data_IF_248072514618
#
_entry.id   IF_248072514618
#
_cell.length_a   1.000
_cell.length_b   1.000
_cell.length_c   1.000
_cell.angle_alpha   90.00
_cell.angle_beta   90.00
_cell.angle_gamma   90.00
#
_symmetry.space_group_name_H-M   'P 1'
#
loop_
_entity.id
_entity.type
_entity.pdbx_description
1 polymer ?
#
# COMPACT_ATOMS: atom_id res chain seq x y z
N UNK A 1 -42.74 11.21 64.11
CA UNK A 1 -41.50 11.23 64.97
C UNK A 1 -40.61 10.22 64.12
N UNK A 2 -39.75 10.73 63.06
CA UNK A 2 -38.91 11.83 62.56
C UNK A 2 -38.82 12.47 61.19
N UNK A 3 -39.11 13.53 59.98
CA UNK A 3 -38.70 13.74 59.22
C UNK A 3 -37.21 14.13 59.27
N UNK A 4 -36.59 13.28 57.68
CA UNK A 4 -35.41 14.17 58.09
C UNK A 4 -35.58 13.99 56.26
N UNK A 5 -36.00 15.31 55.45
CA UNK A 5 -35.33 15.91 55.27
C UNK A 5 -34.25 16.06 53.58
N UNK A 6 -34.70 16.10 52.74
CA UNK A 6 -34.01 16.52 51.07
C UNK A 6 -32.47 16.66 51.58
N UNK A 7 -31.56 16.76 50.70
CA UNK A 7 -30.73 16.94 51.28
C UNK A 7 -30.38 16.81 48.94
N UNK A 8 -30.49 17.48 48.66
CA UNK A 8 -30.13 18.51 47.38
C UNK A 8 -28.96 19.31 47.51
N UNK A 9 -27.86 18.02 47.57
CA UNK A 9 -26.60 18.42 47.54
C UNK A 9 -25.64 18.17 46.31
N UNK A 10 -25.25 18.95 45.31
CA UNK A 10 -24.36 19.06 44.07
C UNK A 10 -23.29 18.35 43.90
N UNK A 11 -23.24 17.54 43.14
CA UNK A 11 -22.25 16.72 42.92
C UNK A 11 -20.58 17.14 43.21
N UNK A 12 -20.37 18.03 43.94
CA UNK A 12 -19.13 19.42 43.04
C UNK A 12 -18.53 19.22 44.50
N UNK A 13 -18.70 18.68 45.59
CA UNK A 13 -17.91 19.19 46.89
C UNK A 13 -17.17 18.19 47.59
N UNK A 14 -17.31 16.76 47.08
CA UNK A 14 -16.44 16.24 47.60
C UNK A 14 -14.92 16.26 46.56
N UNK A 15 -13.78 16.50 47.49
CA UNK A 15 -12.08 16.33 46.61
C UNK A 15 -12.23 15.44 46.06
N UNK A 16 -12.18 14.12 46.06
CA UNK A 16 -12.10 12.90 45.92
C UNK A 16 -12.93 12.77 44.34
N UNK A 17 -14.31 13.02 44.07
CA UNK A 17 -14.86 13.16 43.03
C UNK A 17 -14.52 13.71 42.29
N UNK A 18 -14.49 15.11 42.36
CA UNK A 18 -13.42 16.01 41.85
C UNK A 18 -12.20 15.89 41.25
N UNK A 19 -11.27 15.05 41.59
CA UNK A 19 -10.22 14.42 41.14
C UNK A 19 -10.86 13.30 40.63
N UNK A 20 -11.70 12.43 40.96
CA UNK A 20 -11.87 11.29 39.88
C UNK A 20 -12.16 11.87 38.58
N UNK A 21 -13.42 13.18 38.69
CA UNK A 21 -14.44 13.81 37.54
C UNK A 21 -13.24 14.62 36.59
N UNK A 22 -12.18 15.22 37.38
CA UNK A 22 -10.85 15.87 36.48
C UNK A 22 -10.22 14.61 35.72
N UNK A 23 -10.12 13.67 36.45
CA UNK A 23 -9.01 12.35 35.97
C UNK A 23 -9.62 11.98 34.74
N UNK A 24 -11.12 11.61 35.00
CA UNK A 24 -12.28 11.18 33.64
C UNK A 24 -12.51 12.18 32.61
N UNK A 25 -11.95 13.98 33.12
CA UNK A 25 -12.21 14.52 32.22
C UNK A 25 -10.84 15.34 31.62
N UNK A 26 -9.91 15.44 32.31
CA UNK A 26 -8.65 16.13 32.41
C UNK A 26 -7.80 14.71 31.86
N UNK A 27 -8.14 13.19 31.92
CA UNK A 27 -7.75 12.30 31.64
C UNK A 27 -7.73 12.45 30.42
N UNK A 28 -6.64 13.08 29.35
CA UNK A 28 -6.37 13.11 27.81
C UNK A 28 -5.70 11.30 28.12
N UNK A 29 -5.95 10.70 26.91
CA UNK A 29 -5.27 9.85 27.17
C UNK A 29 -3.47 9.96 26.24
N UNK A 30 -3.13 10.36 27.02
CA UNK A 30 -1.52 11.18 26.63
C UNK A 30 -0.74 10.02 25.96
N UNK A 31 -0.88 8.69 26.49
CA UNK A 31 -0.09 7.76 26.42
C UNK A 31 -0.77 7.16 25.12
N UNK A 32 -1.71 7.46 24.57
CA UNK A 32 -2.57 6.83 23.31
C UNK A 32 -1.72 7.62 22.15
N UNK A 33 -2.38 9.05 22.45
CA UNK A 33 -2.03 10.49 21.89
C UNK A 33 -0.66 10.09 21.11
N UNK A 34 0.24 9.52 21.92
CA UNK A 34 1.61 9.23 21.97
C UNK A 34 1.89 8.68 20.94
N UNK A 35 1.59 7.29 20.90
CA UNK A 35 1.12 6.12 20.00
C UNK A 35 1.04 6.82 18.43
N UNK A 36 -0.44 7.77 18.42
CA UNK A 36 -0.57 8.10 17.44
C UNK A 36 0.43 9.10 16.71
N UNK A 37 0.98 10.02 17.58
CA UNK A 37 2.05 10.62 17.05
C UNK A 37 3.39 9.70 16.88
N UNK A 38 3.70 8.70 17.06
CA UNK A 38 4.49 7.71 16.79
C UNK A 38 4.47 7.63 15.24
N UNK A 39 2.78 6.72 15.29
CA UNK A 39 2.39 6.08 14.10
C UNK A 39 2.25 7.38 12.81
N UNK A 40 2.31 8.62 12.99
CA UNK A 40 2.19 9.46 12.00
C UNK A 40 3.62 9.42 11.85
N UNK A 41 4.55 9.61 12.57
CA UNK A 41 5.51 10.07 11.98
C UNK A 41 6.92 8.64 11.18
N UNK A 42 6.17 7.52 12.09
CA UNK A 42 6.81 6.27 11.27
C UNK A 42 5.70 6.02 9.83
N UNK A 43 4.39 6.55 9.34
CA UNK A 43 3.79 5.96 8.40
C UNK A 43 4.36 7.26 7.05
N UNK A 44 4.98 8.84 7.46
CA UNK A 44 5.30 9.78 6.69
C UNK A 44 6.85 8.72 6.64
N UNK A 45 7.81 8.04 7.23
CA UNK A 45 8.76 7.99 6.69
C UNK A 45 8.74 6.76 5.87
N UNK A 46 8.05 6.13 6.35
CA UNK A 46 7.53 4.79 4.82
C UNK A 46 6.45 5.28 3.44
N UNK A 47 5.93 6.66 3.64
CA UNK A 47 5.49 6.88 2.59
C UNK A 47 7.29 7.61 1.53
N UNK A 48 7.62 7.94 2.31
CA UNK A 48 8.84 8.52 2.08
C UNK A 48 10.05 7.78 1.23
N UNK A 49 10.85 6.55 1.92
CA UNK A 49 11.31 5.53 1.25
C UNK A 49 10.00 4.79 0.01
N UNK A 50 8.71 4.77 -0.43
CA UNK A 50 7.82 4.02 -1.03
C UNK A 50 8.30 5.18 -1.86
N UNK A 51 8.34 6.23 -2.11
CA UNK A 51 8.46 7.53 -3.32
C UNK A 51 9.47 7.44 -3.78
N UNK A 52 10.59 7.38 -2.60
CA UNK A 52 12.15 6.82 -3.38
C UNK A 52 12.33 6.03 -4.71
N UNK A 53 11.88 5.00 -4.33
CA UNK A 53 11.75 3.52 -5.39
C UNK A 53 11.15 4.24 -6.81
N UNK A 54 11.69 3.81 -8.10
CA UNK A 54 11.31 4.71 -9.27
C UNK A 54 10.70 3.42 -9.87
N UNK A 55 10.69 2.25 -10.22
CA UNK A 55 10.37 1.14 -10.79
C UNK A 55 9.55 -0.02 -9.79
N UNK A 56 9.23 0.26 -8.89
CA UNK A 56 8.63 -0.78 -7.82
C UNK A 56 6.98 -0.83 -8.88
N UNK A 57 6.65 -1.72 -8.15
CA UNK A 57 4.96 -2.27 -9.00
C UNK A 57 4.46 -2.04 -7.68
N UNK A 58 3.37 -1.47 -7.74
CA UNK A 58 2.26 -1.11 -6.83
C UNK A 58 2.78 0.32 -6.14
N UNK A 59 3.54 0.91 -6.76
CA UNK A 59 3.78 1.98 -5.38
C UNK A 59 3.11 3.40 -5.75
N UNK A 60 2.26 3.52 -6.58
CA UNK A 60 1.33 4.64 -6.52
C UNK A 60 -0.07 3.98 -5.42
N UNK A 61 -0.57 3.21 -5.74
CA UNK A 61 -1.45 2.11 -5.38
C UNK A 61 -1.30 2.12 -3.23
N UNK A 62 0.16 1.34 -3.53
CA UNK A 62 0.38 1.42 -1.74
C UNK A 62 0.53 2.96 -1.27
N UNK A 63 0.86 3.34 -1.32
CA UNK A 63 1.15 5.24 -1.51
C UNK A 63 -0.34 5.48 -0.63
N UNK A 64 -1.45 5.25 -1.38
CA UNK A 64 -2.49 5.64 -1.38
C UNK A 64 -2.96 5.07 0.12
N UNK A 65 -3.11 3.84 -0.03
CA UNK A 65 -3.36 3.10 1.70
C UNK A 65 -2.54 4.09 3.03
N UNK A 66 -1.46 4.21 2.61
CA UNK A 66 -0.24 5.19 3.59
C UNK A 66 -0.77 6.41 3.86
N UNK A 67 -1.23 7.22 3.02
CA UNK A 67 -1.86 8.60 2.80
C UNK A 67 -3.06 8.53 3.76
N UNK A 68 -4.17 7.32 3.59
CA UNK A 68 -5.47 6.86 4.30
C UNK A 68 -4.96 6.82 5.59
N UNK A 69 -4.09 5.68 6.03
CA UNK A 69 -3.51 5.44 7.54
C UNK A 69 -3.46 6.57 7.93
N UNK A 70 -2.21 7.56 7.53
CA UNK A 70 -2.20 8.88 8.13
C UNK A 70 -2.61 9.83 8.30
N UNK A 71 -3.97 9.71 7.97
CA UNK A 71 -5.47 10.50 7.97
C UNK A 71 -6.25 10.10 9.10
N UNK A 72 -6.69 8.52 8.90
CA UNK A 72 -6.97 7.85 9.97
C UNK A 72 -6.20 8.19 11.39
N UNK A 73 -4.93 8.31 11.35
CA UNK A 73 -4.18 8.50 12.83
C UNK A 73 -4.36 9.72 13.46
N UNK A 74 -4.47 10.61 12.35
CA UNK A 74 -4.40 12.09 12.77
C UNK A 74 -5.73 12.11 12.79
N UNK A 75 -6.71 11.69 12.77
CA UNK A 75 -8.01 11.64 13.07
C UNK A 75 -8.64 11.01 14.49
N UNK A 76 -7.89 9.82 14.53
CA UNK A 76 -8.05 9.46 15.67
C UNK A 76 -7.53 9.84 16.89
N UNK A 77 -6.44 10.61 16.75
CA UNK A 77 -5.78 11.54 17.51
C UNK A 77 -6.87 12.35 18.14
N UNK A 78 -8.08 13.21 17.67
CA UNK A 78 -8.78 14.29 18.12
C UNK A 78 -10.20 13.21 18.91
N UNK A 79 -10.38 11.58 18.19
CA UNK A 79 -11.34 11.29 18.94
C UNK A 79 -11.05 10.72 19.97
N UNK A 80 -9.19 10.03 20.59
CA UNK A 80 -9.17 9.39 21.61
C UNK A 80 -8.54 10.21 22.75
N UNK A 81 -7.96 11.39 22.26
CA UNK A 81 -8.05 12.42 22.99
C UNK A 81 -9.04 13.42 23.69
N UNK A 82 -9.89 12.87 23.69
CA UNK A 82 -11.20 13.73 24.45
C UNK A 82 -10.93 15.29 24.07
N UNK A 83 -10.22 15.56 23.02
CA UNK A 83 -10.32 17.20 22.88
C UNK A 83 -11.58 17.47 22.33
N UNK A 84 -12.44 16.57 21.88
CA UNK A 84 -13.97 16.85 21.10
C UNK A 84 -14.72 15.93 22.33
N UNK A 85 -15.31 16.90 22.94
CA UNK A 85 -16.30 15.60 24.50
C UNK A 85 -17.28 15.07 23.53
N UNK A 86 -17.56 14.24 23.86
CA UNK A 86 -18.74 12.86 23.29
C UNK A 86 -19.82 13.59 23.09
N UNK A 87 -20.06 14.23 24.22
CA UNK A 87 -21.51 14.93 24.17
C UNK A 87 -21.81 16.40 23.03
N UNK A 88 -20.50 16.40 22.64
CA UNK A 88 -20.91 17.11 21.65
C UNK A 88 -21.58 17.22 20.72
N UNK A 89 -22.22 18.41 19.74
CA UNK A 89 -22.98 17.43 18.41
C UNK A 89 -22.47 17.46 17.21
N UNK A 90 -21.17 17.54 17.21
CA UNK A 90 -20.28 17.10 16.73
C UNK A 90 -19.68 16.22 16.45
N UNK A 91 -19.31 15.42 17.54
CA UNK A 91 -18.12 14.19 17.92
C UNK A 91 -18.96 12.87 16.96
N UNK A 92 -20.15 12.97 16.85
CA UNK A 92 -20.80 12.01 16.25
C UNK A 92 -20.77 12.02 14.41
N UNK A 93 -20.64 13.22 13.95
CA UNK A 93 -19.93 13.37 12.88
C UNK A 93 -18.46 13.12 12.01
N UNK A 94 -17.50 13.43 13.48
CA UNK A 94 -15.65 12.88 12.91
C UNK A 94 -15.98 11.49 13.56
N UNK A 95 -17.08 11.10 14.18
CA UNK A 95 -16.65 9.54 14.25
C UNK A 95 -17.25 9.12 13.36
N UNK A 96 -18.20 9.56 12.83
CA UNK A 96 -18.50 9.24 11.39
C UNK A 96 -17.67 8.84 10.10
N UNK A 97 -17.16 10.06 10.06
CA UNK A 97 -15.98 10.38 8.85
C UNK A 97 -15.10 9.15 9.33
N UNK A 98 -14.63 9.20 10.57
CA UNK A 98 -13.39 8.16 11.43
C UNK A 98 -13.75 6.62 10.73
N UNK A 99 -15.13 6.00 10.89
CA UNK A 99 -15.54 4.90 10.20
C UNK A 99 -15.54 4.53 9.07
N UNK A 100 -15.94 5.65 8.09
CA UNK A 100 -15.81 5.51 6.75
C UNK A 100 -14.47 5.32 5.98
N UNK A 101 -13.55 5.96 6.66
CA UNK A 101 -11.88 6.07 6.18
C UNK A 101 -11.87 4.83 6.66
N UNK A 102 -11.96 4.58 8.06
CA UNK A 102 -11.40 2.58 8.11
C UNK A 102 -11.49 1.74 7.05
N UNK A 103 -13.18 1.81 6.93
CA UNK A 103 -13.87 0.57 6.12
C UNK A 103 -13.16 0.65 4.52
N UNK A 104 -12.82 2.38 4.52
CA UNK A 104 -12.21 2.75 2.98
C UNK A 104 -10.89 2.43 2.59
N UNK A 105 -9.97 2.40 4.11
CA UNK A 105 -8.41 2.14 4.20
C UNK A 105 -8.47 0.04 3.88
N UNK A 106 -9.30 -0.36 4.38
CA UNK A 106 -9.85 -2.05 4.61
C UNK A 106 -10.11 -2.16 3.07
N UNK A 107 -10.66 -1.38 2.25
CA UNK A 107 -10.86 -1.67 0.56
C UNK A 107 -9.44 -1.47 -0.13
N UNK A 108 -9.24 -0.46 0.33
CA UNK A 108 -7.90 0.00 -0.50
C UNK A 108 -6.36 -1.08 -0.25
N UNK A 109 -6.67 -1.75 1.11
CA UNK A 109 -6.02 -2.72 1.47
C UNK A 109 -5.78 -4.12 0.37
N UNK A 110 -7.22 -4.00 0.52
CA UNK A 110 -7.76 -5.34 -0.87
C UNK A 110 -7.44 -5.11 -1.94
N UNK A 111 -7.79 -4.03 -2.43
CA UNK A 111 -7.47 -3.71 -3.96
C UNK A 111 -6.29 -3.45 -3.87
N UNK A 112 -5.37 -3.31 -3.36
CA UNK A 112 -3.66 -3.80 -3.11
C UNK A 112 -3.19 -5.06 -3.33
N UNK A 113 -4.07 -5.44 -2.66
CA UNK A 113 -3.67 -7.13 -2.45
C UNK A 113 -3.77 -7.57 -3.95
N UNK A 114 -4.68 -7.44 -4.94
CA UNK A 114 -4.65 -7.97 -6.29
C UNK A 114 -3.96 -7.33 -7.04
N UNK A 115 -3.35 -6.35 -6.78
CA UNK A 115 -2.76 -5.23 -7.56
C UNK A 115 -1.19 -6.55 -7.98
N UNK A 116 -0.37 -7.05 -6.49
CA UNK A 116 0.19 -7.93 -7.20
C UNK A 116 0.37 -8.88 -8.27
N UNK A 117 -1.34 -9.73 -8.73
CA UNK A 117 -1.35 -10.16 -9.53
C UNK A 117 -1.19 -9.90 -10.79
N UNK A 118 -0.86 -8.47 -10.80
CA UNK A 118 -1.22 -7.90 -12.33
C UNK A 118 -2.44 -8.44 -13.13
N UNK A 119 -3.26 -8.29 -12.75
CA UNK A 119 -4.20 -8.22 -13.40
C UNK A 119 -4.92 -7.30 -14.28
N UNK A 120 -4.59 -5.97 -13.94
CA UNK A 120 -4.49 -4.62 -14.33
C UNK A 120 -3.20 -4.02 -14.34
N UNK A 121 -2.57 -3.37 -15.74
CA UNK A 121 -1.45 -2.76 -15.70
C UNK A 121 -1.33 -2.14 -14.22
N UNK A 122 -0.34 -2.19 -13.54
CA UNK A 122 0.10 -1.37 -12.29
C UNK A 122 0.36 -0.08 -12.68
N UNK A 123 -0.48 1.19 -12.10
CA UNK A 123 0.48 2.55 -12.35
C UNK A 123 -0.43 3.31 -13.61
N UNK A 124 -1.25 2.34 -14.17
CA UNK A 124 -2.03 3.44 -15.11
C UNK A 124 -2.91 4.47 -14.45
N UNK A 125 -3.38 4.71 -15.18
CA UNK A 125 -4.67 6.61 -15.04
C UNK A 125 -5.71 5.47 -14.38
N UNK A 126 -6.25 4.29 -14.65
CA UNK A 126 -7.08 3.61 -15.07
C UNK A 126 -7.56 2.95 -13.35
N UNK A 127 -6.28 1.99 -13.70
CA UNK A 127 -6.29 1.55 -12.03
C UNK A 127 -5.78 2.59 -10.98
N UNK A 128 -5.74 3.72 -11.02
CA UNK A 128 -5.33 4.79 -9.98
C UNK A 128 -6.66 5.08 -9.81
N UNK A 129 -7.55 5.67 -10.89
CA UNK A 129 -8.63 6.13 -10.72
C UNK A 129 -10.23 5.07 -10.21
N UNK A 130 -9.72 3.79 -10.34
CA UNK A 130 -10.49 2.74 -9.75
C UNK A 130 -10.22 2.54 -8.62
N UNK A 131 -8.73 2.81 -7.94
CA UNK A 131 -8.56 2.86 -6.66
C UNK A 131 -9.74 3.61 -5.56
N UNK A 132 -9.14 4.62 -6.15
CA UNK A 132 -10.01 5.79 -5.46
C UNK A 132 -11.39 5.94 -5.51
N UNK A 133 -11.82 5.96 -6.45
CA UNK A 133 -13.76 5.65 -7.00
C UNK A 133 -13.79 4.70 -5.94
N UNK A 134 -13.39 3.58 -5.83
CA UNK A 134 -13.68 2.35 -4.97
C UNK A 134 -13.72 2.82 -3.51
N UNK A 135 -12.69 3.35 -3.38
CA UNK A 135 -12.16 3.63 -1.84
C UNK A 135 -13.34 5.15 -1.63
N UNK A 136 -13.79 5.79 -2.29
CA UNK A 136 -14.67 7.16 -2.28
C UNK A 136 -16.00 6.40 -2.17
N UNK A 137 -16.11 5.07 -3.03
CA UNK A 137 -17.38 4.94 -2.69
C UNK A 137 -18.23 4.28 -1.23
N UNK A 138 -16.93 3.43 -0.86
CA UNK A 138 -16.97 2.50 0.45
C UNK A 138 -17.04 3.67 1.57
N UNK A 139 -16.13 4.91 1.34
CA UNK A 139 -16.09 5.58 2.38
C UNK A 139 -17.55 6.70 2.75
N UNK A 140 -18.19 6.59 1.69
CA UNK A 140 -19.76 7.13 1.47
C UNK A 140 -21.01 6.62 1.91
N UNK A 141 -20.51 5.42 1.33
CA UNK A 141 -21.50 3.94 1.98
C UNK A 141 -21.27 4.17 3.78
N UNK A 142 -19.99 3.97 3.96
CA UNK A 142 -19.94 3.56 5.57
C UNK A 142 -20.03 4.65 6.55
N UNK A 143 -19.75 5.96 5.59
CA UNK A 143 -19.84 7.13 6.47
C UNK A 143 -21.90 7.70 6.62
N UNK A 144 -22.96 7.28 5.60
CA UNK A 144 -23.77 7.41 5.31
C UNK A 144 -24.50 6.35 6.81
N UNK A 145 -24.41 4.86 6.88
CA UNK A 145 -24.83 4.30 7.80
C UNK A 145 -24.36 4.43 9.16
N UNK A 146 -22.95 5.33 9.25
CA UNK A 146 -22.64 5.44 10.98
C UNK A 146 -23.60 6.73 10.57
N UNK A 147 -23.85 7.78 10.32
CA UNK A 147 -24.71 9.26 10.68
C UNK A 147 -25.91 8.97 10.85
N UNK A 148 -26.75 7.97 9.97
CA UNK A 148 -27.72 7.37 9.98
C UNK A 148 -28.42 6.71 11.19
N UNK A 149 -27.18 5.44 11.81
CA UNK A 149 -27.57 5.28 12.97
C UNK A 149 -27.04 6.28 14.49
N UNK A 150 -26.33 6.88 14.07
CA UNK A 150 -26.15 7.90 15.20
C UNK A 150 -27.09 8.74 15.52
N UNK A 151 -27.93 9.34 14.82
CA UNK A 151 -28.94 10.21 14.18
C UNK A 151 -30.43 9.48 14.35
N UNK A 152 -30.36 8.33 14.67
CA UNK A 152 -31.50 7.39 14.62
C UNK A 152 -32.61 7.66 13.22
N UNK A 153 -31.99 7.58 12.19
CA UNK A 153 -32.53 7.67 10.65
C UNK A 153 -32.98 6.52 10.20
N UNK A 154 -34.08 6.55 9.43
CA UNK A 154 -35.06 5.49 9.04
C UNK A 154 -35.23 4.09 9.54
N UNK A 155 -34.32 3.05 9.61
CA UNK A 155 -34.69 1.86 10.27
C UNK A 155 -33.22 1.60 11.07
N UNK A 156 -32.24 2.48 11.11
CA UNK A 156 -30.72 2.35 12.28
C UNK A 156 -31.04 2.96 13.55
N UNK A 157 -31.29 1.98 14.25
CA UNK A 157 -31.37 2.66 15.93
C UNK A 157 -30.31 2.28 16.77
N UNK A 158 -29.41 3.31 17.48
CA UNK A 158 -28.31 3.43 18.40
C UNK A 158 -28.78 2.22 19.16
N UNK A 159 -30.20 1.57 19.78
CA UNK A 159 -30.31 0.54 20.56
C UNK A 159 -30.02 -0.74 20.11
N UNK A 160 -29.76 -1.14 18.66
CA UNK A 160 -29.12 -2.13 17.73
C UNK A 160 -28.01 -1.55 16.84
N UNK A 161 -27.08 -1.23 16.90
CA UNK A 161 -26.07 -0.75 15.94
C UNK A 161 -25.75 -1.98 14.99
N UNK A 162 -26.63 -2.96 14.24
CA UNK A 162 -26.34 -3.96 13.34
C UNK A 162 -25.07 -3.17 12.60
N UNK A 163 -25.66 -1.85 11.62
CA UNK A 163 -24.69 -1.56 10.44
C UNK A 163 -23.48 -1.34 10.99
N UNK A 164 -23.07 -0.85 12.38
CA UNK A 164 -21.95 -0.01 12.46
C UNK A 164 -20.93 -1.49 13.16
N UNK A 165 -21.79 -2.53 13.35
CA UNK A 165 -21.21 -3.26 13.95
C UNK A 165 -20.44 -4.36 12.57
N UNK A 166 -21.37 -4.40 11.35
CA UNK A 166 -20.86 -4.75 10.03
C UNK A 166 -19.26 -4.22 9.70
N UNK A 167 -19.51 -2.93 9.75
CA UNK A 167 -18.57 -2.12 9.33
C UNK A 167 -17.11 -2.39 9.96
N UNK A 168 -17.17 -2.19 11.38
CA UNK A 168 -16.10 -1.87 12.10
C UNK A 168 -15.80 -3.40 12.12
N UNK A 169 -16.48 -4.37 12.55
CA UNK A 169 -15.88 -5.67 13.00
C UNK A 169 -15.68 -6.70 11.16
N UNK A 170 -16.88 -6.94 10.87
CA UNK A 170 -16.93 -7.75 10.16
C UNK A 170 -16.14 -7.85 8.49
N UNK A 171 -16.62 -6.45 8.11
CA UNK A 171 -15.83 -5.81 6.93
C UNK A 171 -14.42 -5.87 6.90
N UNK A 172 -13.62 -5.16 8.36
CA UNK A 172 -12.30 -5.34 8.10
C UNK A 172 -11.51 -6.81 7.90
N UNK A 173 -12.84 -7.60 9.13
CA UNK A 173 -11.97 -9.48 8.84
C UNK A 173 -11.93 -9.42 8.25
N UNK A 174 -13.33 -9.27 6.81
CA UNK A 174 -13.43 -10.05 5.96
C UNK A 174 -11.84 -9.11 4.51
N UNK A 175 -12.24 -8.27 4.60
CA UNK A 175 -10.86 -7.67 3.96
C UNK A 175 -9.39 -8.01 3.99
N UNK A 176 -9.20 -8.40 5.66
CA UNK A 176 -7.79 -8.79 6.06
C UNK A 176 -7.75 -10.42 5.35
N UNK A 177 -8.60 -11.25 6.14
CA UNK A 177 -8.54 -12.52 5.79
C UNK A 177 -7.87 -12.42 4.15
N UNK A 178 -9.24 -12.09 3.25
CA UNK A 178 -9.03 -11.96 1.31
C UNK A 178 -7.64 -11.63 1.02
N UNK A 179 -6.92 -10.44 2.09
CA UNK A 179 -5.93 -9.97 1.54
C UNK A 179 -4.84 -10.94 2.02
N UNK A 180 -4.71 -12.00 2.91
CA UNK A 180 -3.83 -12.69 4.01
C UNK A 180 -3.84 -13.97 2.83
N UNK A 181 -4.85 -14.22 2.32
CA UNK A 181 -4.93 -15.36 1.16
C UNK A 181 -4.66 -15.09 0.14
N UNK A 182 -4.94 -14.07 -0.44
CA UNK A 182 -4.52 -13.41 -1.44
C UNK A 182 -2.97 -13.54 -1.61
N UNK A 183 -2.20 -12.45 -0.55
CA UNK A 183 -0.70 -12.79 -0.48
C UNK A 183 0.30 -13.88 -0.27
N UNK A 184 -0.42 -14.83 0.16
CA UNK A 184 0.02 -16.33 0.51
C UNK A 184 -0.13 -16.70 -0.94
N UNK A 185 -0.99 -17.16 -1.59
CA UNK A 185 -0.79 -17.83 -3.17
C UNK A 185 0.20 -16.81 -4.14
N UNK A 186 0.12 -15.65 -3.78
CA UNK A 186 1.30 -14.60 -4.70
C UNK A 186 2.44 -15.57 -4.32
N UNK A 187 2.81 -15.09 -2.88
CA UNK A 187 3.91 -15.84 -2.26
C UNK A 187 4.32 -17.17 -2.75
N UNK A 188 3.64 -18.19 -2.62
CA UNK A 188 3.61 -19.31 -2.65
C UNK A 188 3.98 -19.63 -4.29
N UNK A 189 2.88 -19.05 -5.25
CA UNK A 189 3.02 -19.38 -6.55
C UNK A 189 3.94 -18.76 -7.74
N UNK A 190 4.71 -17.52 -7.40
CA UNK A 190 4.84 -16.66 -8.06
C UNK A 190 6.43 -16.12 -7.77
N UNK A 191 6.99 -16.42 -6.31
CA UNK A 191 8.30 -15.58 -5.21
C UNK A 191 9.04 -17.11 -5.45
N UNK A 192 10.08 -17.29 -5.89
CA UNK A 192 11.06 -18.16 -5.29
C UNK A 192 11.64 -17.54 -3.93
N UNK A 193 11.63 -16.47 -3.48
CA UNK A 193 12.44 -16.13 -2.07
C UNK A 193 10.63 -16.21 -1.01
N UNK A 194 11.16 -16.68 -0.22
CA UNK A 194 10.33 -17.41 0.96
C UNK A 194 10.41 -16.46 1.82
N UNK A 195 11.36 -15.69 2.06
CA UNK A 195 11.60 -14.36 3.22
C UNK A 195 9.94 -13.39 3.59
N UNK A 196 9.38 -13.04 2.63
CA UNK A 196 8.43 -12.36 2.85
C UNK A 196 6.90 -13.22 3.41
N UNK A 197 7.16 -14.52 3.56
CA UNK A 197 6.13 -15.12 4.21
C UNK A 197 6.37 -14.88 5.60
N UNK A 198 7.39 -14.44 6.56
CA UNK A 198 7.51 -14.31 7.55
C UNK A 198 6.77 -12.42 7.82
N UNK A 199 6.94 -11.76 7.25
CA UNK A 199 6.22 -10.43 7.40
C UNK A 199 4.69 -10.65 7.26
N UNK A 200 4.15 -11.78 6.26
CA UNK A 200 2.78 -11.63 6.24
C UNK A 200 2.16 -12.34 7.59
N UNK A 201 2.97 -13.19 8.20
CA UNK A 201 2.82 -14.25 9.43
C UNK A 201 3.28 -12.88 10.91
N UNK A 202 4.11 -12.28 10.94
CA UNK A 202 4.22 -11.36 11.73
C UNK A 202 3.09 -10.10 11.79
N UNK A 203 2.75 -9.70 10.61
CA UNK A 203 1.79 -8.84 10.32
C UNK A 203 0.60 -9.59 10.95
N UNK A 204 0.11 -10.54 10.53
CA UNK A 204 -1.13 -11.05 10.57
C UNK A 204 -1.48 -11.68 12.26
N UNK A 205 -0.41 -11.47 12.99
CA UNK A 205 -0.30 -12.07 14.43
C UNK A 205 -0.39 -10.80 15.04
N UNK A 206 0.35 -9.64 14.75
CA UNK A 206 0.23 -8.23 15.40
C UNK A 206 -1.18 -7.80 15.41
N UNK A 207 -1.75 -7.77 14.47
CA UNK A 207 -3.39 -7.69 14.02
C UNK A 207 -4.29 -8.69 14.73
N UNK A 208 -3.80 -9.79 14.90
CA UNK A 208 -4.93 -10.79 15.74
C UNK A 208 -4.57 -10.34 17.14
N UNK A 209 -3.48 -10.19 17.42
CA UNK A 209 -3.03 -9.63 18.71
C UNK A 209 -3.87 -8.22 19.36
N UNK A 210 -3.57 -7.56 18.37
CA UNK A 210 -4.45 -6.17 18.43
C UNK A 210 -6.01 -5.98 18.65
N UNK A 211 -6.54 -7.09 17.70
CA UNK A 211 -8.04 -7.12 18.43
C UNK A 211 -8.34 -7.93 19.59
N UNK A 212 -7.48 -9.17 19.92
CA UNK A 212 -8.15 -9.48 21.76
C UNK A 212 -7.43 -9.01 22.29
N UNK A 213 -6.53 -7.62 22.12
CA UNK A 213 -6.27 -6.78 23.42
C UNK A 213 -7.58 -5.99 23.28
N UNK A 214 -8.11 -5.15 22.65
CA UNK A 214 -8.93 -4.28 22.27
C UNK A 214 -10.25 -5.22 22.54
N UNK A 215 -10.87 -6.33 22.27
CA UNK A 215 -12.36 -6.69 22.68
C UNK A 215 -12.28 -8.07 23.73
N UNK A 216 -10.97 -8.62 24.39
CA UNK A 216 -11.02 -9.54 25.59
C UNK A 216 -10.50 -8.87 26.63
N UNK A 217 -9.77 -8.41 26.64
CA UNK A 217 -8.86 -7.96 27.62
C UNK A 217 -8.94 -6.14 28.10
N UNK A 218 -9.34 -5.75 27.27
CA UNK A 218 -9.24 -3.68 27.29
C UNK A 218 -9.52 -3.50 28.95
N UNK A 219 -11.12 -4.18 29.68
CA UNK A 219 -11.06 -3.77 30.83
C UNK A 219 -10.25 -4.23 31.82
N UNK A 220 -9.67 -5.25 31.79
CA UNK A 220 -8.66 -5.87 32.79
C UNK A 220 -7.33 -5.32 32.76
N UNK A 221 -7.17 -4.54 31.67
CA UNK A 221 -5.88 -4.19 31.73
C UNK A 221 -5.88 -2.78 32.34
N UNK A 222 -7.30 -2.02 32.02
CA UNK A 222 -7.67 -0.37 32.32
C UNK A 222 -7.71 -0.75 33.96
N UNK A 223 -8.23 -2.20 34.54
CA UNK A 223 -8.51 -2.02 36.04
C UNK A 223 -6.89 -2.46 36.98
N UNK A 224 -6.19 -3.05 36.16
CA UNK A 224 -4.73 -3.95 36.36
C UNK A 224 -3.60 -2.73 36.52
N UNK A 225 -3.75 -1.32 35.79
CA UNK A 225 -2.99 -0.30 35.40
C UNK A 225 -3.64 0.84 36.30
N UNK A 226 -4.51 1.16 36.82
CA UNK A 226 -5.16 1.99 38.00
C UNK A 226 -5.76 3.21 36.83
N UNK A 227 -5.96 2.60 35.52
CA UNK A 227 -6.79 3.33 34.94
C UNK A 227 -5.75 4.74 34.21
N UNK A 228 -4.54 4.32 33.96
CA UNK A 228 -2.89 5.20 33.23
C UNK A 228 -3.15 4.60 32.02
N UNK A 229 -3.14 3.23 31.52
CA UNK A 229 -3.28 2.79 30.19
C UNK A 229 -4.17 2.30 30.05
N UNK A 230 -5.06 2.00 28.88
CA UNK A 230 -6.22 1.24 28.51
C UNK A 230 -5.95 0.56 27.50
N UNK A 231 -6.50 -0.34 26.69
CA UNK A 231 -6.49 -1.62 26.05
C UNK A 231 -6.53 -0.75 24.53
N UNK A 232 -6.86 0.39 24.80
CA UNK A 232 -6.90 1.47 23.09
C UNK A 232 -4.97 1.58 22.88
N UNK A 233 -3.90 1.77 23.73
CA UNK A 233 -3.12 2.28 23.99
C UNK A 233 -2.31 0.60 23.45
N UNK A 234 -2.27 -0.61 23.58
CA UNK A 234 -2.33 -1.40 23.64
C UNK A 234 -2.32 -2.28 21.59
N UNK A 235 -3.79 -1.77 21.74
CA UNK A 235 -4.83 -1.70 20.00
C UNK A 235 -3.54 -1.14 19.45
N UNK A 236 -3.95 0.23 19.79
CA UNK A 236 -3.00 1.14 18.34
C UNK A 236 -1.57 0.77 18.06
N UNK A 237 -0.66 0.44 19.28
CA UNK A 237 0.49 -0.17 18.93
C UNK A 237 0.97 -1.21 18.10
N UNK A 238 0.02 -2.17 18.40
CA UNK A 238 0.43 -3.24 17.71
C UNK A 238 -0.78 -3.24 15.91
N UNK A 239 -1.48 -2.70 16.09
CA UNK A 239 -1.81 -1.94 14.89
C UNK A 239 -0.65 -1.65 13.86
N UNK A 240 -0.29 -0.64 14.25
CA UNK A 240 1.09 -0.03 14.14
C UNK A 240 2.02 -0.77 13.42
N UNK A 241 2.54 -1.94 14.49
CA UNK A 241 3.26 -2.79 14.25
C UNK A 241 3.06 -3.59 12.72
N UNK A 242 1.82 -4.26 12.83
CA UNK A 242 1.03 -4.48 11.58
C UNK A 242 1.27 -3.72 10.29
N UNK A 243 0.65 -2.42 10.29
CA UNK A 243 1.04 -1.53 9.00
C UNK A 243 2.40 -1.78 8.36
N UNK A 244 3.65 -1.72 9.49
CA UNK A 244 5.10 -2.02 9.43
C UNK A 244 4.96 -2.83 8.71
N UNK A 245 4.57 -3.95 8.81
CA UNK A 245 4.61 -5.39 8.34
C UNK A 245 4.19 -5.46 7.02
N UNK A 246 2.55 -4.30 6.53
CA UNK A 246 2.60 -4.80 5.41
C UNK A 246 3.63 -3.62 4.05
N UNK A 247 3.91 -2.46 5.23
CA UNK A 247 5.26 -1.94 4.44
C UNK A 247 6.38 -2.74 4.34
N UNK A 248 6.92 -3.59 5.08
CA UNK A 248 7.98 -4.30 5.01
C UNK A 248 7.64 -5.54 3.73
N UNK A 249 6.56 -6.38 3.93
CA UNK A 249 6.08 -7.39 3.15
C UNK A 249 6.21 -6.42 1.34
N UNK A 250 5.35 -5.29 1.22
CA UNK A 250 5.73 -4.75 -0.24
C UNK A 250 7.01 -4.43 -0.36
N UNK A 251 7.74 -3.88 0.67
CA UNK A 251 9.32 -3.73 0.36
C UNK A 251 10.45 -4.74 -0.37
N UNK A 252 9.70 -5.85 0.69
CA UNK A 252 10.25 -7.58 0.06
C UNK A 252 10.01 -7.98 -1.25
N UNK A 253 8.77 -7.99 -1.28
CA UNK A 253 8.26 -7.74 -2.97
C UNK A 253 8.52 -6.94 -4.03
N UNK A 254 9.52 -5.99 -3.60
CA UNK A 254 9.61 -4.87 -4.58
C UNK A 254 11.59 -4.97 -5.14
N UNK A 255 11.84 -5.86 -4.04
CA UNK A 255 13.50 -5.95 -4.23
C UNK A 255 13.99 -5.90 -5.81
N UNK A 256 13.55 -7.85 -6.26
CA UNK A 256 13.50 -8.09 -7.45
C UNK A 256 14.12 -7.19 -8.64
N UNK A 257 12.88 -6.35 -8.16
CA UNK A 257 12.95 -5.63 -9.45
C UNK A 257 13.40 -4.28 -10.11
N UNK A 258 14.69 -3.88 -8.87
CA UNK A 258 15.77 -3.02 -8.72
C UNK A 258 16.55 -3.54 -9.18
N UNK A 259 16.70 -5.04 -9.31
CA UNK A 259 18.26 -5.49 -9.56
C UNK A 259 18.62 -5.74 -10.97
N UNK A 260 17.34 -5.86 -11.51
CA UNK A 260 16.89 -6.31 -12.82
C UNK A 260 16.59 -4.91 -13.97
N UNK A 261 16.72 -3.43 -13.18
CA UNK A 261 16.81 -2.19 -13.96
C UNK A 261 18.07 -1.76 -14.04
N UNK A 262 19.15 -2.41 -13.29
CA UNK A 262 20.56 -1.47 -13.17
C UNK A 262 21.18 -3.00 -13.88
N UNK A 263 20.67 -3.78 -13.70
CA UNK A 263 21.80 -5.45 -14.65
C UNK A 263 22.04 -4.71 -16.85
N UNK A 264 21.22 -4.48 -16.90
CA UNK A 264 21.09 -4.33 -18.63
C UNK A 264 22.24 -3.46 -18.90
N UNK A 265 23.17 -3.10 -18.18
CA UNK A 265 24.72 -2.45 -18.47
C UNK A 265 25.98 -3.13 -17.89
N UNK A 266 25.32 -4.75 -16.89
CA UNK A 266 27.09 -5.48 -17.02
C UNK A 266 27.15 -5.88 -18.02
N UNK A 267 28.40 -5.24 -19.11
CA UNK A 267 29.10 -5.97 -19.98
C UNK A 267 29.02 -5.91 -21.24
N UNK A 268 28.99 -4.63 -22.18
CA UNK A 268 29.25 -4.36 -23.93
C UNK A 268 30.62 -4.19 -23.65
N UNK A 269 31.96 -4.64 -23.10
CA UNK A 269 33.05 -4.56 -23.54
C UNK A 269 33.74 -5.32 -24.27
N UNK A 270 33.21 -6.17 -25.57
CA UNK A 270 33.45 -6.66 -26.48
C UNK A 270 34.83 -6.20 -27.30
N UNK A 271 35.58 -5.90 -26.43
CA UNK A 271 37.11 -5.77 -27.62
C UNK A 271 37.01 -5.10 -28.88
N UNK A 272 37.70 -3.78 -29.38
CA UNK A 272 37.64 -3.27 -30.21
C UNK A 272 39.08 -3.97 -30.69
N UNK A 273 39.55 -4.75 -31.38
CA UNK A 273 40.67 -5.17 -31.63
C UNK A 273 41.18 -3.91 -32.07
N UNK A 274 42.95 -4.17 -32.38
CA UNK A 274 43.65 -3.58 -32.80
C UNK A 274 44.45 -4.04 -34.05
N UNK A 275 44.13 -5.14 -34.57
CA UNK A 275 44.54 -5.99 -36.08
C UNK A 275 43.83 -5.49 -36.85
N UNK A 276 43.25 -4.50 -37.01
CA UNK A 276 42.33 -3.81 -38.57
C UNK A 276 42.89 -2.49 -38.73
N UNK A 277 43.73 -2.02 -38.18
CA UNK A 277 44.01 -0.53 -38.39
C UNK A 277 44.80 -0.62 -39.96
N UNK A 278 44.04 0.26 -40.74
CA UNK A 278 44.66 0.06 -42.16
C UNK A 278 45.80 0.90 -42.47
N UNK A 279 46.90 0.40 -42.27
CA UNK A 279 48.49 1.54 -42.68
C UNK A 279 49.63 0.70 -42.37
N UNK A 280 50.11 -0.11 -42.86
CA UNK A 280 51.79 -0.89 -42.88
C UNK A 280 51.64 -1.41 -44.23
N UNK A 281 52.99 -0.87 -44.90
CA UNK A 281 52.93 -1.62 -46.32
C UNK A 281 54.09 -2.86 -45.75
N UNK A 282 54.59 -3.80 -46.86
CA UNK A 282 54.70 -3.67 -47.91
C UNK A 282 54.94 -5.15 -48.49
N UNK A 283 56.00 -5.97 -49.37
CA UNK A 283 55.40 -6.27 -50.77
C UNK A 283 55.92 -7.85 -51.27
N UNK A 284 55.25 -8.39 -52.07
CA UNK A 284 55.74 -9.18 -53.10
C UNK A 284 54.64 -10.35 -53.23
N UNK A 285 54.48 -10.88 -53.87
CA UNK A 285 53.89 -12.47 -54.70
C UNK A 285 52.58 -12.95 -54.96
N UNK A 286 51.66 -13.03 -55.36
CA UNK A 286 52.08 -13.39 -57.28
C UNK A 286 51.09 -14.84 -57.02
N UNK A 287 49.92 -14.80 -57.59
CA UNK A 287 49.17 -15.89 -58.03
C UNK A 287 47.55 -16.21 -57.99
N UNK A 288 47.02 -16.65 -59.02
CA UNK A 288 45.52 -16.41 -59.24
C UNK A 288 45.25 -17.96 -59.00
N UNK A 289 43.88 -18.24 -58.13
CA UNK A 289 43.68 -19.41 -58.44
C UNK A 289 42.30 -19.35 -57.35
N UNK A 290 41.03 -19.32 -58.12
CA UNK A 290 39.17 -19.81 -56.87
C UNK A 290 39.68 -21.62 -57.22
N UNK A 291 38.15 -22.44 -57.12
CA UNK A 291 37.01 -21.84 -56.83
C UNK A 291 36.33 -22.55 -55.08
N UNK A 292 36.13 -21.83 -54.14
CA UNK A 292 34.62 -22.54 -53.25
C UNK A 292 34.97 -22.50 -51.91
N UNK A 293 33.78 -22.27 -51.14
CA UNK A 293 33.91 -22.34 -49.51
C UNK A 293 34.22 -21.59 -48.78
N UNK A 294 33.37 -20.50 -47.77
CA UNK A 294 32.20 -21.19 -47.12
C UNK A 294 31.52 -19.73 -46.79
N UNK A 295 30.58 -19.59 -46.45
CA UNK A 295 29.56 -18.39 -45.84
C UNK A 295 29.70 -19.35 -44.23
N UNK A 296 29.97 -18.50 -43.74
CA UNK A 296 30.67 -18.59 -42.07
C UNK A 296 28.93 -17.53 -41.58
N UNK A 297 27.79 -18.12 -41.33
CA UNK A 297 26.57 -17.96 -40.86
C UNK A 297 26.97 -17.05 -39.64
N UNK A 298 26.35 -15.69 -39.25
CA UNK A 298 26.52 -14.94 -38.13
C UNK A 298 25.34 -16.08 -37.46
N UNK A 299 25.75 -16.49 -36.30
CA UNK A 299 24.83 -17.10 -35.05
C UNK A 299 24.53 -16.13 -34.14
N UNK A 300 22.92 -15.90 -34.55
CA UNK A 300 22.01 -15.29 -33.71
C UNK A 300 22.23 -15.50 -32.48
N UNK A 301 22.40 -14.45 -31.52
CA UNK A 301 22.24 -14.38 -30.14
C UNK A 301 20.77 -15.07 -29.79
N UNK A 302 20.66 -16.25 -29.52
CA UNK A 302 19.04 -16.68 -28.99
C UNK A 302 19.13 -16.45 -27.99
N UNK A 303 18.51 -15.65 -27.10
CA UNK A 303 18.02 -14.55 -26.24
C UNK A 303 16.67 -14.95 -25.77
N UNK A 304 16.26 -16.46 -25.69
CA UNK A 304 14.72 -16.15 -25.03
C UNK A 304 14.01 -15.86 -23.37
N UNK A 305 13.40 -14.91 -24.49
CA UNK A 305 12.32 -13.97 -23.21
C UNK A 305 11.22 -14.99 -22.90
N UNK A 306 10.63 -14.82 -21.77
CA UNK A 306 9.59 -15.76 -21.10
C UNK A 306 8.30 -15.26 -22.03
N UNK A 307 6.93 -15.86 -22.34
CA UNK A 307 6.34 -15.46 -22.81
C UNK A 307 5.58 -14.81 -21.78
N UNK A 308 4.51 -13.54 -21.96
CA UNK A 308 3.39 -13.61 -21.17
C UNK A 308 2.13 -14.75 -21.79
N UNK A 309 1.17 -14.79 -20.37
CA UNK A 309 0.63 -16.15 -20.29
C UNK A 309 -1.08 -15.80 -21.02
N UNK A 310 -0.94 -13.93 -21.57
CA UNK A 310 -2.17 -13.84 -22.27
C UNK A 310 -1.41 -12.78 -23.85
N UNK A 311 -1.85 -13.19 -24.72
CA UNK A 311 -2.20 -13.03 -25.97
C UNK A 311 -1.63 -12.05 -26.58
N UNK A 312 -0.84 -11.78 -26.18
CA UNK A 312 0.56 -10.59 -26.60
C UNK A 312 1.89 -11.14 -27.64
N UNK A 313 1.77 -10.56 -28.64
CA UNK A 313 2.74 -10.85 -29.91
C UNK A 313 3.79 -10.76 -29.85
N UNK A 314 5.17 -11.42 -29.68
CA UNK A 314 6.45 -11.28 -29.16
C UNK A 314 7.28 -10.29 -30.10
N UNK A 315 7.93 -9.90 -29.76
CA UNK A 315 8.88 -8.27 -30.74
C UNK A 315 9.57 -9.33 -31.84
N UNK A 316 9.45 -10.41 -32.16
CA UNK A 316 10.12 -11.69 -33.42
C UNK A 316 8.51 -11.06 -34.17
N UNK A 317 7.94 -11.32 -34.50
CA UNK A 317 6.78 -10.98 -35.17
C UNK A 317 7.11 -9.81 -35.90
N UNK A 318 7.22 -8.51 -35.04
CA UNK A 318 6.99 -7.27 -35.65
C UNK A 318 8.30 -7.02 -36.58
N UNK A 319 9.16 -7.75 -36.39
CA UNK A 319 10.61 -7.76 -37.25
C UNK A 319 10.47 -8.47 -38.25
N UNK A 320 9.77 -9.66 -38.65
CA UNK A 320 9.46 -10.38 -39.27
C UNK A 320 8.82 -10.02 -40.59
N UNK A 321 7.31 -9.01 -39.99
CA UNK A 321 6.02 -8.34 -40.74
C UNK A 321 6.59 -7.10 -41.34
N UNK A 322 7.82 -6.63 -41.18
CA UNK A 322 8.28 -5.15 -41.64
C UNK A 322 9.20 -6.06 -42.78
N UNK A 323 9.51 -6.91 -43.53
CA UNK A 323 10.73 -7.41 -44.78
C UNK A 323 9.74 -8.48 -45.83
N UNK A 324 8.64 -8.22 -45.61
CA UNK A 324 7.54 -8.68 -46.39
C UNK A 324 7.03 -7.97 -47.56
N UNK A 325 6.96 -6.48 -47.42
CA UNK A 325 5.93 -5.58 -48.06
C UNK A 325 6.99 -4.40 -48.59
N UNK A 326 7.84 -4.68 -49.31
CA UNK A 326 7.70 -3.04 -50.39
C UNK A 326 8.87 -3.76 -51.58
N UNK A 327 8.64 -4.32 -52.26
CA UNK A 327 8.59 -4.22 -53.83
C UNK A 327 8.25 -3.07 -54.67
N UNK A 328 9.60 -2.55 -55.00
CA UNK A 328 9.20 -1.44 -56.17
C UNK A 328 8.72 0.01 -56.47
N UNK A 329 9.33 1.07 -56.14
CA UNK A 329 9.06 2.13 -56.77
C UNK A 329 9.74 2.83 -56.12
N UNK A 330 10.79 4.44 -56.87
CA UNK A 330 10.65 5.21 -57.12
C UNK A 330 11.30 6.31 -55.91
N UNK A 331 12.72 6.97 -56.32
CA UNK A 331 12.57 8.66 -56.40
C UNK A 331 12.62 9.67 -55.41
N UNK A 332 13.97 10.40 -55.30
CA UNK A 332 14.03 11.26 -54.27
C UNK A 332 14.55 11.12 -53.10
N UNK A 333 15.85 12.01 -52.34
CA UNK A 333 16.05 13.02 -52.88
C UNK A 333 16.19 14.23 -51.16
N UNK A 334 17.25 13.95 -50.57
CA UNK A 334 17.32 14.63 -49.42
C UNK A 334 17.28 16.20 -49.71
N UNK A 335 16.43 16.89 -48.51
CA UNK A 335 16.51 17.97 -48.65
C UNK A 335 17.62 18.44 -47.91
N UNK A 336 18.37 19.65 -48.14
CA UNK A 336 20.06 19.96 -47.60
C UNK A 336 19.30 20.88 -46.15
N UNK A 337 20.37 20.86 -45.37
CA UNK A 337 20.56 21.37 -44.22
C UNK A 337 21.30 22.96 -44.52
N UNK A 338 20.27 23.91 -44.12
CA UNK A 338 20.60 25.25 -43.92
C UNK A 338 21.00 25.82 -42.83
N UNK A 339 22.71 26.08 -42.74
CA UNK A 339 23.53 26.99 -41.69
C UNK A 339 23.50 28.06 -42.17
N UNK A 340 23.45 28.80 -41.57
CA UNK A 340 24.10 30.40 -41.19
C UNK A 340 23.23 31.57 -42.35
N UNK A 341 22.63 32.37 -41.62
CA UNK A 341 23.10 33.93 -41.28
C UNK A 341 21.95 35.04 -40.61
#
# INVERSE_FOLDING_TARGET
MSAVTDDNSSPSTNPHYLTLWTQSVLGVHIATCFVHIVAIIMTAIMIYHIRSKYTAVGRKEIVTFFWMYMVIELLAMFLDSGVIPTANASYPWFAAVYTGLVAAAYCCLLINGFVGFQFAEDGTPLSLWFLRISCLAVFGICFFVAIATFKNLASFSYTKPIGLWIIYLLWPLACTVIYIVSQLILVFRTLDDRWPIGDIVFGTAFYTIAQVLLFAFSVTICDAIKHYIDGLFFFTLCMLLSVMMVYKYWDSITKEDLEFSVGSKAAVWEVKDPVLAPGGAAPGGGGPMGPGGMYDEDVSSNYHAPGSLVGGMSGAQMYSQKMVGYGLRGGGGYPPISERY
#
